data_IF_889969453510
#
_entry.id   IF_889969453510
#
_cell.length_a   1.000
_cell.length_b   1.000
_cell.length_c   1.000
_cell.angle_alpha   90.00
_cell.angle_beta   90.00
_cell.angle_gamma   90.00
#
_symmetry.space_group_name_H-M   'P 1'
#
loop_
_entity.id
_entity.type
_entity.pdbx_description
1 polymer ?
#
# COMPACT_ATOMS: atom_id res chain seq x y z
N UNK A 1 -8.82 4.47 18.84
CA UNK A 1 -9.14 4.62 17.72
C UNK A 1 -9.43 3.59 17.34
N UNK A 2 -10.71 3.34 16.19
CA UNK A 2 -11.48 2.31 16.02
C UNK A 2 -10.05 1.74 15.10
N UNK A 3 -9.98 0.44 14.39
CA UNK A 3 -9.04 -1.06 13.63
C UNK A 3 -9.42 -0.16 12.29
N UNK A 4 -8.76 -0.16 11.26
CA UNK A 4 -9.02 0.34 9.84
C UNK A 4 -9.56 -0.88 9.54
N UNK A 5 -10.38 -1.28 8.99
CA UNK A 5 -10.97 -2.10 8.29
C UNK A 5 -10.48 -2.27 6.68
N UNK A 6 -9.53 -3.40 7.00
CA UNK A 6 -8.87 -3.38 5.28
C UNK A 6 -9.25 -4.30 4.25
N UNK A 7 -9.23 -4.35 2.82
CA UNK A 7 -10.04 -5.57 2.67
C UNK A 7 -9.18 -5.58 1.28
N UNK A 8 -8.28 -7.04 1.05
CA UNK A 8 -7.92 -8.00 -0.09
C UNK A 8 -8.60 -8.38 -1.32
N UNK A 9 -8.55 -7.85 -2.24
CA UNK A 9 -9.14 -8.21 -2.84
C UNK A 9 -7.77 -8.59 -4.66
N UNK A 10 -7.69 -9.67 -4.65
CA UNK A 10 -6.70 -10.31 -5.69
C UNK A 10 -7.17 -10.17 -7.17
N UNK A 11 -6.33 -10.23 -8.24
CA UNK A 11 -6.53 -10.36 -9.92
C UNK A 11 -7.34 -8.76 -10.22
N UNK A 12 -6.43 -8.01 -9.61
CA UNK A 12 -7.25 -6.67 -9.65
C UNK A 12 -6.49 -6.55 -11.09
N UNK A 13 -7.53 -5.50 -12.20
CA UNK A 13 -7.25 -4.96 -12.94
C UNK A 13 -6.17 -3.77 -12.93
N UNK A 14 -6.38 -3.09 -11.83
CA UNK A 14 -5.52 -1.91 -11.56
C UNK A 14 -4.63 -2.39 -11.07
N UNK A 15 -4.30 -3.18 -10.12
CA UNK A 15 -3.01 -3.71 -9.58
C UNK A 15 -2.29 -4.71 -10.64
N UNK A 16 -2.84 -4.59 -12.48
CA UNK A 16 -2.59 -5.69 -13.23
C UNK A 16 -1.57 -4.44 -14.16
N UNK A 17 -2.61 -3.28 -14.59
CA UNK A 17 -1.77 -2.04 -14.93
C UNK A 17 -0.13 -1.23 -14.31
N UNK A 18 -0.78 -1.38 -12.72
CA UNK A 18 0.29 -0.77 -11.74
C UNK A 18 1.68 -1.90 -12.11
N UNK A 19 1.44 -3.08 -12.10
CA UNK A 19 2.54 -3.71 -12.47
C UNK A 19 3.47 -4.02 -13.68
N UNK A 20 2.57 -4.06 -14.66
CA UNK A 20 3.15 -3.72 -15.94
C UNK A 20 3.64 -2.31 -16.19
N UNK A 21 3.54 -0.93 -15.42
CA UNK A 21 3.82 0.48 -15.21
C UNK A 21 5.41 -0.07 -15.04
N UNK A 22 5.41 -1.18 -13.63
CA UNK A 22 6.43 -0.97 -12.78
C UNK A 22 7.54 -2.25 -13.47
N UNK A 23 7.19 -2.35 -14.35
CA UNK A 23 8.06 -3.94 -14.68
C UNK A 23 7.90 -5.43 -13.73
N UNK A 24 7.25 -5.66 -12.81
CA UNK A 24 6.97 -6.55 -12.13
C UNK A 24 5.79 -7.50 -12.71
N UNK A 25 6.17 -8.66 -12.06
CA UNK A 25 5.36 -9.87 -12.11
C UNK A 25 4.63 -9.94 -10.45
N UNK A 26 4.37 -9.51 -9.56
CA UNK A 26 3.78 -9.34 -8.53
C UNK A 26 3.83 -7.91 -8.32
N UNK A 27 2.42 -7.46 -7.86
CA UNK A 27 2.49 -5.97 -7.07
C UNK A 27 1.41 -6.16 -5.62
N UNK A 28 1.49 -5.29 -5.29
CA UNK A 28 0.48 -5.05 -4.18
C UNK A 28 0.09 -3.26 -4.21
N UNK A 29 -1.07 -3.08 -3.98
CA UNK A 29 -1.08 -1.47 -4.46
C UNK A 29 -2.11 -1.08 -3.55
N UNK A 30 -2.23 -0.17 -2.88
CA UNK A 30 -3.48 0.18 -1.55
C UNK A 30 -4.32 1.26 -2.34
N UNK A 31 -5.40 1.37 -2.43
CA UNK A 31 -6.77 2.06 -3.18
C UNK A 31 -7.53 2.44 -1.73
N UNK A 32 -7.67 3.53 -1.50
CA UNK A 32 -7.98 4.29 0.12
C UNK A 32 -7.64 2.90 1.24
N UNK A 33 -9.21 2.04 1.74
CA UNK A 33 -9.20 0.87 2.11
C UNK A 33 -8.93 -0.64 1.90
N UNK A 34 -8.83 -0.31 0.44
CA UNK A 34 -8.74 -2.12 -0.16
C UNK A 34 -7.27 -1.83 -0.79
N UNK A 35 -6.67 -3.37 -0.38
CA UNK A 35 -5.18 -3.69 -0.97
C UNK A 35 -5.31 -4.46 -2.34
N UNK A 36 -5.20 -4.32 -3.29
CA UNK A 36 -5.39 -4.72 -4.91
C UNK A 36 -3.91 -5.65 -4.61
N UNK A 37 -4.30 -6.76 -5.17
CA UNK A 37 -3.10 -7.83 -5.30
C UNK A 37 -3.11 -8.19 -6.94
N UNK A 38 -1.70 -8.18 -7.43
CA UNK A 38 -1.62 -8.58 -8.77
C UNK A 38 -0.58 -10.21 -9.16
N UNK A 39 -0.82 -11.03 -9.42
CA UNK A 39 0.68 -11.95 -9.55
C UNK A 39 0.91 -12.46 -7.88
N UNK A 40 0.43 -12.17 -6.69
CA UNK A 40 0.06 -12.75 -5.92
C UNK A 40 -0.78 -13.19 -5.16
N UNK A 41 -1.22 -14.36 -4.38
CA UNK A 41 -2.06 -14.53 -3.34
C UNK A 41 -2.00 -13.75 -2.42
N UNK A 42 -3.43 -13.66 -1.41
CA UNK A 42 -3.66 -13.07 -0.27
C UNK A 42 -3.05 -13.78 0.45
N UNK A 43 -2.56 -15.67 0.95
CA UNK A 43 -2.09 -16.23 1.58
C UNK A 43 -0.35 -15.87 1.69
N UNK A 44 -0.10 -15.66 0.13
CA UNK A 44 1.45 -15.23 -0.14
C UNK A 44 1.92 -14.24 0.16
N UNK A 45 1.02 -12.97 0.28
CA UNK A 45 0.87 -11.46 0.82
C UNK A 45 1.42 -11.56 1.96
N UNK A 46 0.08 -12.06 2.90
CA UNK A 46 0.27 -12.14 4.29
C UNK A 46 1.13 -12.92 4.96
N UNK A 47 2.18 -13.73 4.51
CA UNK A 47 2.86 -14.95 4.51
C UNK A 47 4.28 -13.96 4.95
N UNK A 48 4.44 -12.72 4.19
CA UNK A 48 5.62 -11.60 4.16
C UNK A 48 4.79 -10.22 4.46
N UNK A 49 5.06 -10.00 6.08
CA UNK A 49 4.54 -9.23 7.07
C UNK A 49 5.14 -8.20 6.40
N UNK A 50 6.50 -8.44 6.40
CA UNK A 50 7.16 -6.71 5.92
C UNK A 50 6.34 -5.82 4.67
N UNK A 51 5.97 -6.81 3.58
CA UNK A 51 5.22 -6.48 2.55
C UNK A 51 3.75 -5.67 3.10
N UNK A 52 2.95 -6.64 3.92
CA UNK A 52 1.92 -6.51 4.58
C UNK A 52 1.90 -5.10 5.60
N UNK A 53 2.96 -4.49 5.65
CA UNK A 53 3.04 -3.59 6.66
C UNK A 53 3.37 -2.10 6.01
N UNK A 54 3.98 -2.42 4.62
CA UNK A 54 4.20 -1.40 3.86
C UNK A 54 2.51 -1.10 3.00
N UNK A 55 2.04 -1.95 2.76
CA UNK A 55 0.63 -1.15 2.08
C UNK A 55 -0.15 -1.21 3.20
N UNK A 56 -0.21 -1.21 4.94
CA UNK A 56 -0.86 -0.75 6.06
C UNK A 56 -0.96 0.81 6.03
N UNK A 57 0.68 1.00 6.11
CA UNK A 57 1.11 2.42 6.22
C UNK A 57 0.49 3.21 5.06
N UNK A 58 -0.27 2.32 3.97
CA UNK A 58 -0.66 3.43 2.69
C UNK A 58 -2.07 3.42 3.08
N UNK A 59 -2.78 2.39 3.31
CA UNK A 59 -4.33 2.61 3.63
C UNK A 59 -4.06 3.85 5.22
N UNK A 60 -2.93 4.00 5.67
CA UNK A 60 -3.54 4.79 6.82
C UNK A 60 -2.71 6.03 6.58
N UNK A 61 -1.84 6.17 5.33
CA UNK A 61 -1.65 7.21 4.87
C UNK A 61 -3.54 8.11 4.06
N UNK A 62 -3.58 7.04 3.49
CA UNK A 62 -5.04 7.34 2.97
C UNK A 62 -6.09 7.82 3.53
N UNK A 63 -6.10 7.26 5.03
CA UNK A 63 -7.03 7.54 5.99
C UNK A 63 -7.10 8.79 6.60
N UNK A 64 -5.79 9.25 6.70
CA UNK A 64 -5.38 10.71 7.20
C UNK A 64 -5.32 11.97 5.90
N UNK A 65 -5.13 11.60 4.51
CA UNK A 65 -5.21 12.75 3.70
C UNK A 65 -6.21 12.38 2.80
N UNK A 66 -7.27 11.18 3.07
CA UNK A 66 -7.82 11.10 1.60
C UNK A 66 -7.15 10.55 0.43
N UNK A 67 -8.46 9.82 -0.50
CA UNK A 67 -8.01 9.10 -1.50
C UNK A 67 -7.43 10.19 -2.10
N UNK A 68 -8.34 11.08 -3.04
CA UNK A 68 -7.63 11.91 -4.16
C UNK A 68 -6.60 12.80 -3.74
N UNK A 69 -6.67 13.51 -2.03
CA UNK A 69 -5.49 14.20 -1.44
C UNK A 69 -3.71 13.45 -1.92
N UNK A 70 -4.24 11.97 -1.17
CA UNK A 70 -3.22 11.42 -1.14
C UNK A 70 -2.37 11.24 -2.90
N UNK A 71 -3.09 10.53 -3.65
CA UNK A 71 -2.76 10.38 -5.21
C UNK A 71 -1.58 12.01 -5.54
N UNK A 72 -2.76 12.93 -5.71
CA UNK A 72 -2.29 13.91 -5.75
C UNK A 72 -0.59 14.31 -5.47
N UNK A 73 -0.66 14.28 -4.08
CA UNK A 73 0.49 14.83 -3.56
C UNK A 73 1.86 13.28 -3.72
N UNK A 74 1.22 12.24 -4.07
CA UNK A 74 2.24 11.03 -3.86
C UNK A 74 2.93 11.58 -5.26
N UNK A 75 1.92 11.81 -6.18
CA UNK A 75 2.43 12.11 -7.84
C UNK A 75 3.43 13.45 -7.87
N UNK A 76 2.86 14.36 -6.95
CA UNK A 76 3.57 15.64 -7.35
C UNK A 76 5.10 15.31 -6.62
N UNK A 77 5.03 15.07 -5.30
CA UNK A 77 6.34 14.34 -4.92
C UNK A 77 7.11 13.55 -5.65
N UNK A 78 6.79 12.28 -6.14
CA UNK A 78 7.18 11.86 -7.16
C UNK A 78 8.04 12.22 -8.28
N UNK A 79 7.39 13.38 -8.85
CA UNK A 79 7.78 13.75 -9.52
C UNK A 79 9.24 14.78 -9.47
N UNK A 80 8.98 15.48 -7.96
CA UNK A 80 9.85 16.30 -7.60
C UNK A 80 10.86 15.51 -7.17
N UNK A 81 10.67 14.48 -6.22
CA UNK A 81 12.07 13.91 -5.64
C UNK A 81 12.47 12.53 -5.98
N UNK A 82 11.83 12.24 -6.91
CA UNK A 82 10.95 10.50 -7.44
C UNK A 82 10.54 9.51 -6.60
N UNK A 83 10.40 8.56 -6.56
CA UNK A 83 10.12 7.16 -6.25
C UNK A 83 10.58 6.65 -5.07
N UNK A 84 11.46 6.83 -5.38
CA UNK A 84 12.31 6.03 -4.14
C UNK A 84 12.45 7.24 -2.55
N UNK A 85 12.77 8.56 -3.08
CA UNK A 85 12.98 9.62 -1.71
C UNK A 85 11.72 10.70 -1.51
N UNK A 86 10.55 9.91 -1.96
CA UNK A 86 8.96 10.00 -1.98
C UNK A 86 8.94 10.16 -0.49
N UNK A 87 8.48 10.81 0.41
CA UNK A 87 8.16 10.97 1.49
C UNK A 87 7.18 9.49 2.61
N UNK A 88 6.36 9.29 1.46
CA UNK A 88 5.15 8.01 1.47
C UNK A 88 5.82 7.07 1.73
N UNK A 89 6.56 6.55 0.85
CA UNK A 89 7.21 5.43 0.45
C UNK A 89 8.47 5.08 1.61
N UNK A 90 8.90 6.54 2.26
CA UNK A 90 9.86 6.31 3.16
C UNK A 90 9.34 5.86 4.37
N UNK A 91 8.30 6.88 4.52
CA UNK A 91 7.44 5.84 5.35
C UNK A 91 7.01 4.56 5.60
N UNK A 92 6.61 4.10 4.64
CA UNK A 92 6.04 2.90 3.77
C UNK A 92 6.85 1.47 4.22
N UNK A 93 8.36 2.19 3.95
CA UNK A 93 9.87 1.04 4.18
C UNK A 93 9.81 1.60 6.05
N UNK A 94 9.96 2.56 6.44
CA UNK A 94 10.04 2.68 7.80
C UNK A 94 8.73 2.09 8.70
N UNK A 95 7.75 2.05 7.93
CA UNK A 95 7.03 0.93 8.79
C UNK A 95 6.92 -0.61 8.65
N UNK A 96 7.90 -1.56 8.06
CA UNK A 96 8.01 -2.13 7.28
C UNK A 96 8.63 -3.40 8.55
N UNK A 97 9.37 -2.73 9.81
CA UNK A 97 10.18 -2.77 10.94
C UNK A 97 9.06 -2.52 12.36
N UNK A 98 7.83 -2.00 11.64
CA UNK A 98 7.24 -1.76 12.63
C UNK A 98 6.04 -2.43 12.98
N UNK A 99 6.17 -3.48 13.99
CA UNK A 99 4.55 -4.59 14.05
C UNK A 99 3.55 -3.80 14.76
N UNK A 100 3.97 -3.07 15.55
CA UNK A 100 2.86 -2.43 15.94
C UNK A 100 1.69 -1.64 15.14
N UNK A 101 2.22 -1.85 13.88
CA UNK A 101 0.69 -0.91 12.77
C UNK A 101 -0.23 -2.02 12.35
N UNK A 102 0.17 -3.49 12.48
CA UNK A 102 -0.41 -4.49 12.50
C UNK A 102 -1.64 -4.16 13.54
N UNK A 103 -1.75 -3.85 14.37
CA UNK A 103 -2.40 -3.61 15.13
C UNK A 103 -3.69 -2.96 15.23
N UNK A 104 -3.43 -1.71 14.23
CA UNK A 104 -4.15 -0.41 14.10
C UNK A 104 -4.90 -1.24 12.81
N UNK A 105 -4.82 -1.86 12.40
CA UNK A 105 -5.72 -2.89 11.37
C UNK A 105 -6.74 -4.04 11.25
N UNK A 106 -7.90 -4.40 10.46
CA UNK A 106 -8.27 -5.09 10.81
C UNK A 106 -8.40 -5.53 9.43
N UNK A 107 -7.37 -7.07 8.68
CA UNK A 107 -8.16 -7.23 7.72
C UNK A 107 -8.95 -8.07 7.43
N UNK A 108 -9.85 -7.90 6.28
CA UNK A 108 -10.70 -8.57 6.12
C UNK A 108 -10.92 -9.74 4.83
#
# INVERSE_FOLDING_TARGET
MEPVTCYIKERSFLARLAARYMGGHQIAMVIGRTIHLHGTSRENFLRHTWWVRHEICHVMQYRELGLVPFLWKYFWECIRVGYYANRFEVAARAAERDAAIMERVKIV
#
